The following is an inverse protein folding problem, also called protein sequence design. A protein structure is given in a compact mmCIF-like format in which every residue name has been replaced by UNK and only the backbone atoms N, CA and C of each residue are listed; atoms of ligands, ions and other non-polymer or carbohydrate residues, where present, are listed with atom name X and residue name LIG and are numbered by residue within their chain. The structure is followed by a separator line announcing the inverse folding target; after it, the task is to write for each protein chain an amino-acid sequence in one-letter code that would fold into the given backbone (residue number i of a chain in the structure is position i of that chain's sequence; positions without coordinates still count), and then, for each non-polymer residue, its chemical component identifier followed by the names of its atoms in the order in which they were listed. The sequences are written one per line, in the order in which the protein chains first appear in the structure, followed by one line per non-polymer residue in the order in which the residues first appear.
data_IF_052325980814
#
_entry.id   IF_052325980814
#
_cell.length_a   1.000
_cell.length_b   1.000
_cell.length_c   1.000
_cell.angle_alpha   90.00
_cell.angle_beta   90.00
_cell.angle_gamma   90.00
#
_symmetry.space_group_name_H-M   'P 1'
#
loop_
_entity.id
_entity.type
_entity.pdbx_description
1 polymer ?
#
# COMPACT_ATOMS: atom_id res chain seq x y z
N UNK A 1 10.99 26.38 -3.74
CA UNK A 1 11.18 25.09 -3.93
C UNK A 1 11.50 23.62 -2.86
N UNK A 2 12.74 23.90 -1.37
CA UNK A 2 12.79 23.04 -0.61
C UNK A 2 11.87 22.82 -0.47
N UNK A 3 10.49 23.31 0.06
CA UNK A 3 9.33 22.76 0.86
C UNK A 3 8.47 21.85 -0.13
N UNK A 4 8.51 22.21 -1.19
CA UNK A 4 7.33 21.82 -1.86
C UNK A 4 7.44 19.83 -1.84
N UNK A 5 8.59 19.28 -1.96
CA UNK A 5 8.86 17.73 -1.97
C UNK A 5 8.67 17.65 -0.44
N UNK A 6 9.22 18.24 0.46
CA UNK A 6 8.49 17.78 1.75
C UNK A 6 7.16 17.94 1.88
N UNK A 7 6.36 19.07 1.30
CA UNK A 7 4.97 19.19 1.35
C UNK A 7 4.12 18.13 0.13
N UNK A 8 4.56 17.53 -0.34
CA UNK A 8 3.96 16.37 -1.45
C UNK A 8 4.12 15.27 -0.31
N UNK A 9 5.71 15.04 0.03
CA UNK A 9 5.45 13.35 0.91
C UNK A 9 4.78 13.59 2.17
N UNK A 10 4.76 14.94 2.81
CA UNK A 10 3.81 15.25 4.29
C UNK A 10 2.17 14.76 3.61
N UNK A 11 1.79 15.44 2.29
CA UNK A 11 0.50 15.37 1.59
C UNK A 11 0.22 13.69 1.36
N UNK A 12 1.16 12.91 0.68
CA UNK A 12 0.82 11.60 0.84
C UNK A 12 0.32 10.87 2.12
N UNK A 13 1.38 10.93 3.12
CA UNK A 13 0.48 10.42 4.63
C UNK A 13 -0.64 10.85 4.68
N UNK A 14 -1.18 12.24 4.21
CA UNK A 14 -2.91 12.97 4.88
C UNK A 14 -3.75 12.10 3.76
N UNK A 15 -3.16 12.34 2.24
CA UNK A 15 -3.93 11.83 1.16
C UNK A 15 -4.36 9.86 1.68
N UNK A 16 -3.48 9.32 1.64
CA UNK A 16 -3.76 7.79 2.04
C UNK A 16 -4.97 7.57 3.14
N UNK A 17 -5.00 8.44 4.20
CA UNK A 17 -6.03 7.94 5.09
C UNK A 17 -7.71 8.34 4.62
N UNK A 18 -6.90 9.78 4.57
CA UNK A 18 -8.10 11.19 4.47
C UNK A 18 -9.11 10.04 3.49
N UNK A 19 -8.80 9.89 1.81
CA UNK A 19 -9.00 9.33 1.13
C UNK A 19 -9.73 7.94 1.59
N UNK A 20 -9.43 7.17 1.99
CA UNK A 20 -9.65 5.77 2.99
C UNK A 20 -10.63 5.74 3.62
N UNK A 21 -10.37 6.84 4.12
CA UNK A 21 -11.76 7.26 5.60
C UNK A 21 -13.19 7.77 4.61
N UNK A 22 -12.86 8.63 3.61
CA UNK A 22 -14.22 9.14 2.97
C UNK A 22 -14.55 8.08 1.78
N UNK A 23 -13.55 7.43 1.13
CA UNK A 23 -14.40 6.09 0.29
C UNK A 23 -14.92 4.82 0.71
N UNK A 24 -14.94 4.71 2.34
CA UNK A 24 -15.43 3.82 3.01
C UNK A 24 -14.39 2.84 3.05
N UNK A 25 -13.09 2.91 2.79
CA UNK A 25 -12.01 1.61 2.42
C UNK A 25 -11.57 1.63 3.72
N UNK A 26 -11.63 2.12 4.45
CA UNK A 26 -10.99 1.99 5.97
C UNK A 26 -12.40 1.18 6.78
N UNK A 27 -13.37 1.38 6.72
CA UNK A 27 -14.69 0.77 7.46
C UNK A 27 -14.36 -0.72 6.86
N UNK A 28 -14.28 -0.99 5.43
CA UNK A 28 -14.14 -2.27 4.29
C UNK A 28 -13.12 -3.16 5.00
N UNK A 29 -11.76 -2.24 5.81
CA UNK A 29 -11.11 -3.02 6.05
C UNK A 29 -11.17 -3.21 7.61
N UNK A 30 -11.31 -2.42 8.32
CA UNK A 30 -11.84 -3.17 9.62
C UNK A 30 -12.77 -3.92 10.28
N UNK A 31 -13.71 -4.42 9.05
CA UNK A 31 -14.82 -5.31 9.09
C UNK A 31 -14.39 -6.44 8.32
N UNK A 32 -13.46 -6.66 7.37
CA UNK A 32 -12.72 -7.41 6.94
C UNK A 32 -11.75 -8.17 8.23
N UNK A 33 -11.32 -7.16 8.68
CA UNK A 33 -10.09 -7.75 9.66
C UNK A 33 -11.12 -8.16 11.32
N UNK A 34 -12.14 -7.96 11.39
CA UNK A 34 -13.19 -8.25 12.72
C UNK A 34 -13.98 -9.69 12.32
N UNK A 35 -13.52 -10.10 11.03
CA UNK A 35 -14.12 -10.65 10.28
C UNK A 35 -13.53 -12.36 11.20
N UNK A 36 -12.08 -11.86 11.45
CA UNK A 36 -11.03 -13.17 11.62
C UNK A 36 -10.96 -14.29 10.45
N UNK A 37 -10.98 -13.97 9.23
CA UNK A 37 -11.11 -14.78 8.15
C UNK A 37 -10.24 -14.11 6.80
N UNK A 38 -9.25 -14.41 6.36
CA UNK A 38 -8.87 -14.24 4.90
C UNK A 38 -9.94 -13.64 3.86
N UNK A 39 -10.25 -12.34 3.29
CA UNK A 39 -11.74 -11.93 2.79
C UNK A 39 -12.22 -13.32 1.43
N UNK A 40 -13.69 -13.60 1.20
CA UNK A 40 -13.64 -14.26 0.43
C UNK A 40 -13.63 -15.96 0.68
N UNK A 41 -12.99 -16.61 1.83
CA UNK A 41 -12.71 -17.76 2.41
C UNK A 41 -12.78 -17.93 3.89
N UNK A 42 -13.07 -19.29 4.45
CA UNK A 42 -13.05 -19.33 5.51
C UNK A 42 -11.84 -19.50 6.21
N UNK A 43 -10.81 -19.76 5.50
CA UNK A 43 -9.11 -20.02 6.38
C UNK A 43 -9.22 -18.61 7.35
N UNK A 44 -8.59 -18.81 8.66
CA UNK A 44 -8.20 -18.16 9.52
C UNK A 44 -7.52 -16.47 9.05
N UNK A 45 -7.62 -15.35 9.60
CA UNK A 45 -6.85 -14.41 9.26
C UNK A 45 -5.64 -14.72 10.29
N UNK A 46 -3.87 -14.22 9.70
CA UNK A 46 -3.12 -14.08 10.50
C UNK A 46 -3.09 -12.87 10.71
N UNK A 47 -2.95 -13.13 12.25
CA UNK A 47 -2.95 -11.04 12.86
C UNK A 47 -1.59 -11.31 14.21
N UNK A 48 -0.48 -12.27 14.12
CA UNK A 48 0.31 -12.18 14.48
C UNK A 48 1.75 -12.76 13.81
N UNK A 49 2.51 -11.40 13.51
CA UNK A 49 3.64 -11.90 12.32
C UNK A 49 4.70 -11.44 13.27
N UNK A 50 5.08 -9.86 13.87
CA UNK A 50 6.22 -10.28 14.44
C UNK A 50 6.15 -10.11 15.84
N UNK A 51 5.09 -9.68 16.21
CA UNK A 51 4.71 -9.69 17.89
C UNK A 51 4.49 -8.47 18.07
N UNK A 52 5.16 -7.32 17.41
CA UNK A 52 4.92 -6.16 18.11
C UNK A 52 3.41 -5.15 17.29
N UNK A 53 2.80 -5.34 18.36
CA UNK A 53 1.28 -4.71 18.00
C UNK A 53 0.95 -4.05 17.15
N UNK A 54 1.48 -2.45 16.98
CA UNK A 54 1.30 -1.53 16.20
C UNK A 54 1.71 -2.05 14.61
N UNK A 55 2.77 -2.67 14.23
CA UNK A 55 3.21 -3.38 13.10
C UNK A 55 2.73 -4.36 12.89
N UNK A 56 2.25 -5.20 13.50
CA UNK A 56 1.45 -6.46 13.27
C UNK A 56 -0.05 -5.90 12.94
N UNK A 57 -0.90 -5.26 13.51
CA UNK A 57 -1.84 -4.60 12.92
C UNK A 57 -2.33 -3.73 11.23
N UNK A 58 -1.07 -3.46 10.88
CA UNK A 58 -0.77 -2.73 9.69
C UNK A 58 -0.29 -4.11 8.50
N UNK A 59 0.17 -5.08 9.09
CA UNK A 59 0.26 -6.45 8.44
C UNK A 59 -0.41 -7.40 8.26
N UNK A 60 -1.84 -7.16 9.06
CA UNK A 60 -2.71 -7.37 9.00
C UNK A 60 -3.88 -7.16 8.00
N UNK A 61 -3.76 -5.65 8.40
CA UNK A 61 -4.84 -4.75 7.38
C UNK A 61 -4.02 -4.64 5.94
N UNK A 62 -2.66 -4.97 5.74
CA UNK A 62 -2.59 -4.94 4.48
C UNK A 62 -2.91 -6.62 3.75
N UNK A 63 -2.78 -7.66 4.87
CA UNK A 63 -2.86 -8.41 4.17
C UNK A 63 -4.45 -8.72 3.74
N UNK A 64 -5.05 -7.96 4.22
CA UNK A 64 -6.49 -8.27 4.00
C UNK A 64 -6.76 -7.58 2.94
N UNK A 65 -6.23 -6.67 2.77
CA UNK A 65 -6.55 -5.52 1.80
C UNK A 65 -6.03 -6.08 0.05
N UNK A 66 -5.18 -6.87 0.12
CA UNK A 66 -4.12 -7.31 -0.59
C UNK A 66 -4.29 -8.97 -1.09
N UNK A 67 -5.08 -9.41 -0.31
CA UNK A 67 -5.35 -10.97 -0.55
C UNK A 67 -6.34 -11.28 -1.88
N UNK A 68 -6.89 -10.23 -2.07
CA UNK A 68 -8.35 -10.40 -3.27
C UNK A 68 -7.42 -10.42 -4.45
N UNK A 69 -6.45 -9.30 -4.61
CA UNK A 69 -5.09 -9.32 -5.72
C UNK A 69 -4.49 -10.81 -5.90
N UNK A 70 -4.86 -11.55 -4.97
CA UNK A 70 -3.43 -12.58 -5.65
C UNK A 70 -3.93 -14.00 -4.85
N UNK A 71 -5.58 -14.23 -4.72
CA UNK A 71 -6.59 -15.55 -4.39
C UNK A 71 -6.34 -16.43 -5.42
N UNK A 72 -6.18 -16.08 -6.56
CA UNK A 72 -6.27 -16.23 -8.07
C UNK A 72 -7.87 -16.66 -8.63
N UNK A 73 -8.93 -16.01 -7.43
CA UNK A 73 -10.37 -15.91 -7.80
C UNK A 73 -10.52 -15.49 -8.90
N UNK A 74 -9.93 -14.19 -9.25
CA UNK A 74 -10.39 -13.55 -10.37
C UNK A 74 -8.95 -13.70 -11.22
N UNK A 75 -8.73 -14.34 -12.87
CA UNK A 75 -7.63 -13.56 -13.70
C UNK A 75 -7.31 -12.64 -13.66
N UNK A 76 -8.88 -11.74 -13.77
CA UNK A 76 -8.29 -10.54 -14.27
C UNK A 76 -7.56 -9.34 -13.42
N UNK A 77 -7.72 -9.42 -12.17
CA UNK A 77 -7.45 -9.06 -10.90
C UNK A 77 -5.91 -9.19 -10.74
N UNK A 78 -5.86 -10.43 -10.83
CA UNK A 78 -4.51 -11.11 -10.54
C UNK A 78 -3.27 -10.60 -11.98
N UNK A 79 -3.71 -10.61 -12.68
CA UNK A 79 -2.78 -10.18 -14.22
C UNK A 79 -2.72 -8.66 -13.75
N UNK A 80 -3.66 -7.76 -13.65
CA UNK A 80 -3.75 -6.50 -13.37
C UNK A 80 -2.60 -6.08 -12.20
N UNK A 81 -2.52 -6.64 -11.03
CA UNK A 81 -1.67 -6.56 -9.80
C UNK A 81 -0.56 -6.88 -10.08
N UNK A 82 0.00 -8.19 -10.59
CA UNK A 82 1.42 -8.15 -11.33
C UNK A 82 2.15 -7.13 -12.40
N UNK A 83 0.97 -6.56 -13.20
CA UNK A 83 1.12 -5.59 -14.12
C UNK A 83 1.77 -4.38 -13.07
N UNK A 84 0.67 -4.18 -12.69
CA UNK A 84 0.82 -3.02 -11.42
C UNK A 84 2.22 -3.00 -10.44
N UNK A 85 2.14 -4.12 -10.19
CA UNK A 85 3.53 -4.41 -9.58
C UNK A 85 4.46 -4.52 -9.92
N UNK A 86 5.04 -4.72 -11.43
CA UNK A 86 6.10 -4.55 -12.21
C UNK A 86 6.23 -3.17 -12.79
N UNK A 87 5.58 -2.36 -12.68
CA UNK A 87 5.82 -0.89 -13.17
C UNK A 87 5.59 -0.64 -12.05
N UNK A 88 4.76 -0.83 -10.78
CA UNK A 88 5.36 0.24 -9.66
C UNK A 88 7.12 0.17 -9.29
N UNK A 89 7.51 -0.80 -9.24
CA UNK A 89 8.91 -1.55 -8.62
C UNK A 89 10.08 -0.54 -9.83
N UNK A 90 9.75 -0.68 -11.26
CA UNK A 90 10.37 0.15 -11.81
C UNK A 90 10.10 1.51 -11.83
N UNK A 91 9.15 2.47 -11.80
CA UNK A 91 9.14 3.63 -11.34
C UNK A 91 9.84 3.52 -10.21
N UNK A 92 9.76 3.14 -9.06
CA UNK A 92 10.23 3.01 -7.85
C UNK A 92 11.83 3.39 -7.99
N UNK A 93 12.24 2.17 -8.90
CA UNK A 93 14.15 2.53 -9.13
C UNK A 93 14.23 3.53 -9.37
N UNK A 94 13.56 4.00 -10.65
CA UNK A 94 13.96 4.92 -11.49
C UNK A 94 13.86 6.81 -10.38
N UNK A 95 12.96 6.38 -9.41
CA UNK A 95 12.84 7.79 -8.57
C UNK A 95 14.16 7.88 -7.37
N UNK A 96 14.35 6.16 -6.89
CA UNK A 96 15.36 6.57 -6.29
C UNK A 96 17.01 6.64 -6.79
N UNK A 97 16.90 6.17 -7.93
CA UNK A 97 18.18 6.41 -8.73
C UNK A 97 18.13 8.06 -9.67
N UNK A 98 17.40 8.34 -9.82
CA UNK A 98 17.32 10.03 -10.01
C UNK A 98 17.40 11.00 -9.02
N UNK A 99 16.80 10.66 -7.28
CA UNK A 99 16.93 11.15 -6.50
C UNK A 99 18.54 11.27 -6.37
N UNK A 100 19.01 10.53 -6.17
CA UNK A 100 20.62 10.31 -6.15
C UNK A 100 21.75 10.63 -7.11
N UNK A 101 20.84 11.39 -8.32
CA UNK A 101 21.57 11.57 -9.20
C UNK A 101 22.23 13.38 -9.19
N UNK A 102 23.70 13.52 -8.73
CA UNK A 102 24.29 14.75 -8.51
C UNK A 102 23.52 16.15 -9.15
N UNK A 103 22.87 15.44 -10.64
CA UNK A 103 22.41 16.96 -11.22
C UNK A 103 21.03 17.67 -10.61
N UNK A 104 19.82 16.34 -9.90
CA UNK A 104 19.02 16.47 -9.40
C UNK A 104 18.75 16.79 -7.92
N UNK A 105 19.91 16.22 -7.21
CA UNK A 105 20.11 16.57 -5.62
C UNK A 105 19.37 17.77 -5.22
N UNK A 106 18.34 17.67 -4.68
CA UNK A 106 17.18 18.95 -4.19
C UNK A 106 16.58 19.68 -4.95
N UNK A 107 16.57 19.23 -6.79
CA UNK A 107 15.65 19.41 -7.48
C UNK A 107 14.01 18.88 -7.44
N UNK A 108 13.02 19.06 -8.01
CA UNK A 108 11.87 18.80 -8.57
C UNK A 108 11.99 18.40 -9.45
N UNK A 109 13.08 17.79 -10.26
CA UNK A 109 13.18 16.79 -11.19
C UNK A 109 13.27 15.50 -11.46
N UNK A 110 13.67 15.04 -9.83
CA UNK A 110 13.90 13.41 -9.35
C UNK A 110 12.48 12.80 -9.61
#
# INVERSE_FOLDING_TARGET
MRYVLFSLSAFVLYAIFYFSYINGLDELGRNSVASGKLPGTDAPLRTVYTGVEAIDHVLTLLTTFFYPSLDGQSPTLLLHSISFSGTFGAAWTLVVLESWRKGNVGTIAA
#
